data_IF_511337341772
#
_entry.id   IF_511337341772
#
_cell.length_a   1.000
_cell.length_b   1.000
_cell.length_c   1.000
_cell.angle_alpha   90.00
_cell.angle_beta   90.00
_cell.angle_gamma   90.00
#
_symmetry.space_group_name_H-M   'P 1'
#
loop_
_entity.id
_entity.type
_entity.pdbx_description
1 polymer ?
#
# COMPACT_ATOMS: atom_id res chain seq x y z
N UNK A 1 -21.59 -0.62 -16.25
CA UNK A 1 -20.67 -0.74 -15.20
C UNK A 1 -19.47 -1.05 -16.28
N UNK A 2 -19.29 -0.82 -17.12
CA UNK A 2 -18.24 -1.80 -17.90
C UNK A 2 -17.46 -1.36 -18.99
N UNK A 3 -16.83 0.36 -18.07
CA UNK A 3 -15.89 0.33 -18.93
C UNK A 3 -14.49 0.42 -18.73
N UNK A 4 -14.33 -0.21 -17.55
CA UNK A 4 -12.66 -0.25 -17.70
C UNK A 4 -13.06 -1.64 -17.26
N UNK A 5 -13.45 -3.01 -17.14
CA UNK A 5 -13.67 -3.94 -17.64
C UNK A 5 -12.94 -4.56 -18.59
N UNK A 6 -13.01 -3.71 -19.95
CA UNK A 6 -11.78 -4.23 -20.85
C UNK A 6 -10.16 -3.39 -20.50
N UNK A 7 -9.61 -4.29 -20.57
CA UNK A 7 -8.13 -4.18 -20.59
C UNK A 7 -7.61 -3.18 -21.34
N UNK A 8 -7.87 -3.28 -22.62
CA UNK A 8 -7.28 -2.65 -23.45
C UNK A 8 -7.50 -1.26 -23.17
N UNK A 9 -9.01 -0.60 -22.52
CA UNK A 9 -9.28 0.43 -22.00
C UNK A 9 -8.43 0.93 -21.17
N UNK A 10 -8.52 -0.07 -19.70
CA UNK A 10 -6.90 0.33 -18.76
C UNK A 10 -5.94 0.52 -19.12
N UNK A 11 -5.51 -0.38 -19.96
CA UNK A 11 -4.04 0.01 -20.35
C UNK A 11 -3.63 1.23 -21.13
N UNK A 12 -4.62 1.95 -21.79
CA UNK A 12 -4.77 3.24 -21.96
C UNK A 12 -4.85 4.00 -21.25
N UNK A 13 -5.46 3.80 -20.77
CA UNK A 13 -5.51 5.08 -19.49
C UNK A 13 -3.83 4.94 -18.34
N UNK A 14 -3.82 3.72 -18.14
CA UNK A 14 -2.84 3.78 -16.71
C UNK A 14 -1.21 4.08 -17.51
N UNK A 15 -1.51 3.94 -18.68
CA UNK A 15 0.23 4.17 -19.83
C UNK A 15 0.13 6.03 -19.67
N UNK A 16 -0.64 6.60 -19.48
CA UNK A 16 -0.18 8.19 -19.30
C UNK A 16 -0.31 8.65 -17.89
N UNK A 17 -1.36 7.60 -17.26
CA UNK A 17 -1.47 8.55 -15.85
C UNK A 17 -0.16 7.39 -14.79
N UNK A 18 0.10 6.58 -15.34
CA UNK A 18 1.52 5.94 -14.54
C UNK A 18 2.39 7.24 -13.93
N UNK A 19 3.09 7.68 -15.44
CA UNK A 19 3.96 8.85 -15.51
C UNK A 19 4.06 10.05 -14.87
N UNK A 20 2.31 10.44 -15.08
CA UNK A 20 2.43 11.62 -14.27
C UNK A 20 1.99 11.39 -12.75
N UNK A 21 1.48 10.39 -12.49
CA UNK A 21 1.77 10.01 -10.80
C UNK A 21 2.66 9.66 -10.81
N UNK A 22 3.10 9.61 -11.19
CA UNK A 22 5.20 9.24 -10.17
C UNK A 22 5.67 10.13 -10.26
N UNK A 23 5.91 11.43 -11.64
CA UNK A 23 6.47 12.18 -11.35
C UNK A 23 5.81 13.95 -10.73
N UNK A 24 4.68 13.81 -11.00
CA UNK A 24 4.28 14.25 -9.80
C UNK A 24 4.18 14.09 -8.47
N UNK A 25 4.45 12.84 -7.66
CA UNK A 25 4.36 12.56 -6.49
C UNK A 25 5.56 12.81 -6.20
N UNK A 26 6.99 12.08 -6.82
CA UNK A 26 8.27 12.66 -6.65
C UNK A 26 9.07 14.38 -6.64
N UNK A 27 7.87 14.96 -7.40
CA UNK A 27 8.76 15.97 -7.46
C UNK A 27 7.82 16.48 -5.84
N UNK A 28 6.44 16.51 -5.89
CA UNK A 28 5.60 17.14 -4.69
C UNK A 28 6.24 16.13 -2.84
N UNK A 29 6.73 15.12 -3.24
CA UNK A 29 7.32 13.86 -1.68
C UNK A 29 8.96 14.54 -2.02
N UNK A 30 9.60 15.02 -3.08
CA UNK A 30 10.83 16.10 -2.82
C UNK A 30 10.72 17.16 -2.02
N UNK A 31 9.84 17.79 -2.82
CA UNK A 31 9.84 19.43 -2.09
C UNK A 31 9.28 19.41 -0.73
N UNK A 32 8.48 18.66 -0.17
CA UNK A 32 8.01 18.67 0.83
C UNK A 32 8.71 18.13 1.90
N UNK A 33 9.54 16.88 1.50
CA UNK A 33 10.45 16.62 2.37
C UNK A 33 11.90 17.64 2.15
N UNK A 34 12.43 18.06 1.46
CA UNK A 34 13.23 19.15 1.39
C UNK A 34 13.35 20.05 2.48
N UNK A 35 11.54 20.96 2.46
CA UNK A 35 11.41 21.70 3.34
C UNK A 35 11.10 21.37 5.23
N UNK A 36 10.62 20.24 4.55
CA UNK A 36 10.43 19.33 6.15
C UNK A 36 11.83 19.06 6.91
N UNK A 37 13.02 18.72 6.17
CA UNK A 37 14.44 18.98 6.85
C UNK A 37 15.05 20.24 6.76
N UNK A 38 14.49 21.18 5.94
CA UNK A 38 15.55 22.27 6.42
C UNK A 38 15.05 23.34 6.66
N UNK A 39 13.60 23.50 6.99
CA UNK A 39 12.90 24.95 7.29
C UNK A 39 11.64 24.12 7.92
N UNK A 40 11.61 23.30 8.25
CA UNK A 40 10.32 23.06 9.15
C UNK A 40 10.70 23.48 10.28
N UNK A 41 10.14 23.79 11.50
CA UNK A 41 10.07 24.42 12.69
C UNK A 41 10.42 23.06 13.75
N UNK A 42 11.26 23.24 14.30
CA UNK A 42 11.35 21.88 15.49
C UNK A 42 10.14 22.29 16.13
N UNK A 43 9.57 21.02 16.48
CA UNK A 43 8.74 20.34 17.80
C UNK A 43 8.64 21.01 19.04
N UNK A 44 7.88 21.36 19.86
CA UNK A 44 7.56 22.34 20.98
C UNK A 44 8.60 21.17 22.13
N UNK A 45 7.96 19.86 22.14
CA UNK A 45 8.35 18.18 22.66
C UNK A 45 9.25 17.69 22.39
N UNK A 46 9.24 17.66 20.98
CA UNK A 46 10.20 16.42 20.39
C UNK A 46 11.30 17.09 19.51
N UNK A 47 11.15 18.55 19.52
CA UNK A 47 12.58 19.04 18.72
C UNK A 47 12.25 18.70 17.39
N UNK A 48 13.47 18.50 16.82
CA UNK A 48 13.68 18.33 15.42
C UNK A 48 13.49 16.76 14.92
N UNK A 49 13.47 15.86 15.56
CA UNK A 49 13.17 14.56 15.78
C UNK A 49 11.39 14.65 15.42
N UNK A 50 10.70 15.35 15.40
CA UNK A 50 9.40 15.31 15.08
C UNK A 50 9.25 15.07 13.62
N UNK A 51 10.07 15.82 12.54
CA UNK A 51 9.85 15.96 11.41
C UNK A 51 9.93 14.69 10.75
N UNK A 52 10.37 13.42 11.86
CA UNK A 52 10.04 12.15 10.54
C UNK A 52 8.79 12.03 10.48
N UNK A 53 7.67 12.68 11.17
CA UNK A 53 6.08 12.23 11.28
C UNK A 53 5.73 12.46 9.31
N UNK A 54 6.75 13.39 8.63
CA UNK A 54 6.23 13.66 7.15
C UNK A 54 6.66 12.05 6.52
N UNK A 55 7.18 11.43 6.67
CA UNK A 55 7.80 10.24 6.23
C UNK A 55 6.86 8.82 6.96
N UNK A 56 6.81 8.94 7.83
CA UNK A 56 6.21 7.76 9.17
C UNK A 56 4.46 7.95 8.76
N UNK A 57 3.86 9.49 8.91
CA UNK A 57 2.62 8.84 9.15
C UNK A 57 1.69 8.42 7.74
N UNK A 58 2.18 9.46 6.28
CA UNK A 58 2.12 8.53 5.27
C UNK A 58 2.42 6.92 5.32
N UNK A 59 3.41 6.83 6.07
CA UNK A 59 3.93 5.10 5.33
C UNK A 59 2.97 4.40 6.44
N UNK A 60 2.58 4.78 7.40
CA UNK A 60 1.59 3.83 8.31
C UNK A 60 0.00 4.14 7.49
N UNK A 61 -0.60 5.20 7.17
CA UNK A 61 -1.43 5.48 5.95
C UNK A 61 -1.77 4.38 4.86
N UNK A 62 -0.57 4.53 3.96
CA UNK A 62 -0.41 3.85 2.69
C UNK A 62 -0.09 2.07 3.19
N UNK A 63 0.69 1.69 4.34
CA UNK A 63 0.60 0.55 4.31
C UNK A 63 -0.95 -0.46 4.91
N UNK A 64 -1.50 0.35 5.75
CA UNK A 64 -2.95 0.37 5.97
C UNK A 64 -3.81 -0.12 5.15
N UNK A 65 -3.68 1.21 4.13
CA UNK A 65 -4.66 1.66 2.87
C UNK A 65 -4.15 0.77 1.79
N UNK A 66 -2.94 0.48 1.33
CA UNK A 66 -2.53 -0.85 0.80
C UNK A 66 -3.13 -1.72 0.88
N UNK A 67 -3.58 -2.72 2.06
CA UNK A 67 -4.18 -3.70 2.50
C UNK A 67 -5.57 -3.73 1.88
N UNK A 68 -6.48 -2.18 2.75
CA UNK A 68 -7.62 -2.10 2.30
C UNK A 68 -7.87 -1.91 0.75
N UNK A 69 -7.19 -1.67 0.10
CA UNK A 69 -7.62 -1.56 -1.26
C UNK A 69 -7.25 -3.21 -1.88
N UNK A 70 -6.31 -3.87 -1.35
CA UNK A 70 -5.95 -5.01 -1.63
C UNK A 70 -7.50 -6.06 -1.55
N UNK A 71 -7.78 -5.51 -0.49
CA UNK A 71 -9.35 -5.94 -0.07
C UNK A 71 -10.81 -6.01 -0.40
N UNK A 72 -10.62 -4.93 -0.96
CA UNK A 72 -11.73 -4.39 -1.91
C UNK A 72 -11.44 -4.89 -3.25
N UNK A 73 -10.39 -4.72 -3.56
CA UNK A 73 -9.94 -5.80 -5.05
C UNK A 73 -10.47 -7.39 -4.82
N UNK A 74 -10.01 -7.89 -3.75
CA UNK A 74 -10.03 -9.42 -3.35
C UNK A 74 -12.02 -9.23 -3.45
N UNK A 75 -12.71 -8.53 -2.58
CA UNK A 75 -13.70 -8.58 -2.43
C UNK A 75 -14.71 -8.57 -3.94
N UNK A 76 -14.34 -7.41 -5.05
CA UNK A 76 -14.51 -7.31 -6.35
C UNK A 76 -13.82 -8.57 -7.06
N UNK A 77 -13.31 -9.31 -6.69
CA UNK A 77 -13.14 -10.80 -7.17
C UNK A 77 -13.93 -11.83 -7.12
N UNK A 78 -14.37 -11.48 -5.84
CA UNK A 78 -14.84 -12.71 -5.69
C UNK A 78 -16.69 -12.72 -5.91
N UNK A 79 -16.96 -11.02 -5.70
CA UNK A 79 -18.74 -11.38 -5.95
C UNK A 79 -18.81 -11.11 -7.18
N UNK A 80 -18.18 -10.19 -8.11
CA UNK A 80 -18.49 -9.81 -9.27
C UNK A 80 -17.68 -10.14 -10.33
N UNK A 81 -16.11 -10.64 -10.17
CA UNK A 81 -15.73 -11.61 -10.91
C UNK A 81 -14.99 -10.48 -11.80
N UNK A 82 -14.54 -9.05 -11.34
CA UNK A 82 -14.01 -8.15 -12.44
C UNK A 82 -12.80 -8.71 -12.72
N UNK A 83 -12.41 -8.47 -13.81
CA UNK A 83 -10.42 -9.38 -14.82
C UNK A 83 -10.15 -8.75 -14.31
N UNK A 84 -10.04 -7.67 -13.64
CA UNK A 84 -8.94 -6.49 -13.45
C UNK A 84 -8.25 -6.45 -11.37
N UNK A 85 -9.58 -7.16 -11.14
CA UNK A 85 -9.72 -7.25 -9.44
C UNK A 85 -8.22 -7.98 -8.98
N UNK A 86 -8.16 -9.01 -9.23
CA UNK A 86 -6.86 -10.02 -8.81
C UNK A 86 -5.84 -9.52 -9.18
N UNK A 87 -5.61 -8.85 -10.36
CA UNK A 87 -4.50 -8.21 -10.78
C UNK A 87 -4.26 -6.90 -10.21
N UNK A 88 -5.65 -6.44 -9.24
CA UNK A 88 -5.03 -5.02 -8.63
C UNK A 88 -4.40 -4.88 -7.49
N UNK A 89 -4.97 -6.77 -6.66
CA UNK A 89 -4.89 -7.06 -4.95
C UNK A 89 -3.48 -7.40 -5.31
N UNK A 90 -2.41 -8.25 -6.35
CA UNK A 90 -1.48 -8.38 -6.16
C UNK A 90 -0.50 -7.26 -6.54
N UNK A 91 -1.23 -6.26 -7.62
CA UNK A 91 -0.09 -4.70 -7.64
C UNK A 91 -0.32 -4.19 -6.75
N UNK A 92 -0.92 -4.67 -5.86
CA UNK A 92 -0.95 -3.94 -4.47
C UNK A 92 0.11 -4.39 -3.58
N UNK A 93 -0.10 -5.33 -3.58
CA UNK A 93 0.86 -5.62 -2.32
C UNK A 93 1.75 -5.39 -1.87
N UNK A 94 3.29 -5.46 -3.34
CA UNK A 94 4.54 -5.12 -2.90
C UNK A 94 4.26 -3.82 -2.42
N UNK A 95 4.20 -2.75 -3.21
CA UNK A 95 4.00 -1.15 -2.29
C UNK A 95 3.67 -1.54 -1.09
N UNK A 96 2.35 -2.11 -0.87
CA UNK A 96 1.26 -2.07 0.59
C UNK A 96 2.65 -2.29 1.31
N UNK A 97 3.65 -3.45 1.17
CA UNK A 97 4.08 -4.25 2.20
C UNK A 97 5.92 -3.25 2.48
N UNK A 98 5.74 -2.64 1.06
CA UNK A 98 6.93 -1.58 1.24
C UNK A 98 6.77 -0.63 2.48
N UNK A 99 5.64 0.06 2.16
CA UNK A 99 5.03 1.21 3.25
C UNK A 99 4.66 0.65 4.72
N UNK A 100 4.37 -0.21 4.82
CA UNK A 100 4.30 -1.29 6.00
C UNK A 100 5.71 -1.48 7.11
N UNK A 101 6.64 -1.90 6.05
CA UNK A 101 8.29 -2.20 6.19
C UNK A 101 8.65 -0.41 6.73
N UNK A 102 8.80 0.68 5.78
CA UNK A 102 8.89 1.85 6.07
C UNK A 102 8.15 2.32 7.49
N UNK A 103 7.26 2.16 7.67
CA UNK A 103 6.40 2.50 8.62
C UNK A 103 7.08 1.94 9.74
N UNK A 104 7.48 0.39 10.21
CA UNK A 104 7.88 0.19 11.10
C UNK A 104 9.46 0.51 11.30
N UNK A 105 9.89 0.51 10.36
CA UNK A 105 11.43 1.13 10.23
C UNK A 105 12.15 2.89 10.70
N UNK A 106 10.91 3.33 10.44
CA UNK A 106 10.78 4.86 10.75
C UNK A 106 10.02 4.97 11.91
N UNK A 107 9.47 4.11 12.25
CA UNK A 107 8.48 4.49 13.62
C UNK A 107 9.79 3.86 14.99
N UNK A 108 10.35 3.30 14.41
CA UNK A 108 11.51 2.48 15.45
C UNK A 108 12.33 3.41 15.82
N UNK A 109 12.97 4.27 14.46
CA UNK A 109 13.60 5.48 14.20
C UNK A 109 13.67 6.44 14.99
N UNK A 110 11.94 7.33 14.99
CA UNK A 110 11.14 7.82 15.67
C UNK A 110 10.87 7.93 17.74
N UNK A 111 11.06 6.02 17.92
CA UNK A 111 10.66 5.68 19.26
C UNK A 111 11.83 6.51 19.76
N UNK A 112 12.92 6.03 20.04
CA UNK A 112 14.18 6.15 20.26
C UNK A 112 14.42 7.74 20.88
N UNK A 113 14.46 8.71 19.92
CA UNK A 113 14.40 9.82 20.69
C UNK A 113 12.88 10.46 21.54
N UNK A 114 12.15 10.02 20.93
CA UNK A 114 10.57 10.33 21.37
C UNK A 114 10.22 9.96 22.84
N UNK A 115 10.31 8.24 23.03
CA UNK A 115 9.99 7.78 24.00
C UNK A 115 10.81 6.34 24.70
N UNK A 116 12.54 6.78 24.23
CA UNK A 116 13.48 6.33 24.91
C UNK A 116 13.57 4.56 24.47
N UNK A 117 12.98 3.94 23.60
CA UNK A 117 12.68 2.48 23.17
C UNK A 117 12.65 2.54 21.45
N UNK A 118 13.22 1.60 20.87
CA UNK A 118 13.24 1.31 19.48
C UNK A 118 11.88 0.47 19.42
N UNK A 119 11.62 -0.31 20.33
CA UNK A 119 10.38 -1.00 19.99
C UNK A 119 9.72 -1.90 21.55
N UNK A 120 8.62 -1.72 21.32
CA UNK A 120 7.19 -2.16 22.45
C UNK A 120 6.65 -3.10 22.04
N UNK A 121 6.02 -4.32 22.80
CA UNK A 121 5.01 -5.58 22.43
C UNK A 121 3.64 -4.76 22.63
N UNK A 122 3.03 -3.50 21.73
CA UNK A 122 2.13 -3.16 21.79
C UNK A 122 1.17 -3.52 20.89
N UNK A 123 -0.25 -3.30 20.65
CA UNK A 123 -1.29 -3.37 19.76
C UNK A 123 -0.83 -2.71 18.82
N UNK A 124 -0.33 -1.83 18.46
CA UNK A 124 0.06 -1.03 17.69
C UNK A 124 1.09 -1.30 16.68
N UNK A 125 2.28 -1.49 17.64
CA UNK A 125 2.93 -1.58 16.61
C UNK A 125 3.59 -3.70 15.91
N UNK A 126 2.46 -4.11 17.25
CA UNK A 126 2.55 -5.78 16.95
C UNK A 126 1.86 -5.78 15.10
N UNK A 127 0.58 -5.29 15.25
CA UNK A 127 -0.45 -5.88 14.51
C UNK A 127 0.17 -4.72 12.96
N UNK A 128 1.14 -3.53 13.20
CA UNK A 128 1.72 -3.43 11.90
C UNK A 128 2.12 -4.16 11.57
N UNK A 129 3.33 -4.68 12.79
CA UNK A 129 4.42 -6.37 12.53
C UNK A 129 3.16 -7.23 11.61
N UNK A 130 2.47 -7.49 12.24
CA UNK A 130 1.55 -8.47 11.51
C UNK A 130 1.42 -7.87 10.10
N UNK A 131 0.77 -6.70 9.85
CA UNK A 131 0.38 -6.06 8.58
C UNK A 131 1.79 -6.78 7.50
N UNK A 132 2.83 -6.71 8.06
CA UNK A 132 3.63 -6.75 7.22
C UNK A 132 3.49 -8.36 6.35
N UNK A 133 3.91 -9.46 7.40
CA UNK A 133 3.42 -10.72 7.46
C UNK A 133 2.37 -11.15 6.49
N UNK A 134 1.05 -10.32 6.84
CA UNK A 134 -0.04 -10.77 5.99
C UNK A 134 0.31 -9.90 4.48
N UNK A 135 0.96 -9.36 4.38
CA UNK A 135 1.90 -8.91 3.08
C UNK A 135 2.50 -9.93 2.44
N UNK A 136 3.73 -10.37 2.91
CA UNK A 136 4.71 -11.48 2.26
C UNK A 136 3.62 -12.75 2.19
N UNK A 137 2.84 -12.95 3.14
CA UNK A 137 1.60 -14.29 2.68
C UNK A 137 1.23 -13.95 1.51
N UNK A 138 0.44 -12.95 1.42
CA UNK A 138 -0.22 -12.67 0.28
C UNK A 138 0.44 -13.22 -0.76
N UNK A 139 1.48 -12.32 -1.05
CA UNK A 139 2.38 -12.54 -2.22
C UNK A 139 2.85 -13.80 -2.62
N UNK A 140 3.32 -14.23 -1.15
CA UNK A 140 3.76 -15.94 -1.54
C UNK A 140 2.32 -17.19 -2.07
N UNK A 141 1.59 -16.54 -1.09
CA UNK A 141 0.22 -17.31 -1.35
C UNK A 141 -0.15 -16.82 -3.02
N UNK A 142 -0.29 -15.95 -3.43
CA UNK A 142 -0.79 -15.35 -4.59
C UNK A 142 -0.02 -16.08 -5.63
N UNK A 143 1.21 -16.00 -5.58
CA UNK A 143 2.65 -16.95 -6.42
C UNK A 143 2.30 -18.39 -6.46
N UNK A 144 1.56 -18.97 -5.23
CA UNK A 144 1.47 -20.07 -5.51
C UNK A 144 0.43 -20.78 -6.16
N UNK A 145 -1.06 -19.81 -5.77
CA UNK A 145 -1.61 -20.17 -6.33
C UNK A 145 -1.75 -20.10 -8.16
N UNK A 146 -1.18 -18.88 -8.91
CA UNK A 146 -0.65 -18.73 -10.49
C UNK A 146 0.36 -19.90 -10.55
N UNK A 147 0.80 -20.69 -10.03
CA UNK A 147 1.72 -21.94 -10.37
C UNK A 147 0.48 -22.87 -10.67
N UNK A 148 -0.16 -22.93 -9.65
CA UNK A 148 -1.00 -24.78 -9.54
C UNK A 148 -1.90 -24.60 -10.40
N UNK A 149 -2.41 -22.86 -10.89
CA UNK A 149 -3.64 -22.86 -11.51
C UNK A 149 -3.73 -22.97 -13.51
N UNK A 150 -2.64 -23.72 -13.74
CA UNK A 150 -1.91 -24.05 -15.08
C UNK A 150 -2.90 -25.17 -16.15
N UNK A 151 -3.37 -25.63 -15.38
CA UNK A 151 -3.91 -27.08 -15.46
C UNK A 151 -5.42 -27.07 -16.10
N UNK A 152 -6.28 -26.14 -15.71
CA UNK A 152 -7.58 -25.88 -16.66
C UNK A 152 -8.27 -25.72 -15.19
N UNK A 153 -9.48 -24.77 -15.82
CA UNK A 153 -10.86 -24.46 -14.65
C UNK A 153 -10.80 -23.88 -13.71
N UNK A 154 -9.93 -22.63 -13.20
CA UNK A 154 -10.21 -21.42 -12.13
C UNK A 154 -9.16 -21.13 -11.43
N UNK A 155 -8.82 -20.23 -11.50
CA UNK A 155 -8.04 -18.71 -10.86
C UNK A 155 -8.29 -19.50 -9.23
N UNK A 156 -7.53 -19.76 -8.78
CA UNK A 156 -7.63 -20.21 -7.06
C UNK A 156 -8.05 -19.14 -6.12
N UNK A 157 -9.33 -19.15 -5.31
CA UNK A 157 -9.82 -18.06 -5.13
C UNK A 157 -9.30 -18.32 -3.31
N UNK A 158 -8.19 -18.75 -3.43
CA UNK A 158 -7.38 -18.84 -1.76
C UNK A 158 -7.04 -17.53 -1.25
N UNK A 159 -6.02 -16.61 -2.66
CA UNK A 159 -5.37 -15.02 -2.55
C UNK A 159 -6.50 -14.52 -1.97
N UNK A 160 -7.75 -14.53 -2.61
CA UNK A 160 -8.87 -13.12 -2.27
C UNK A 160 -9.70 -13.48 -0.96
N UNK A 161 -10.18 -14.84 -0.70
CA UNK A 161 -10.29 -14.86 0.87
C UNK A 161 -8.95 -14.58 1.86
N UNK A 162 -8.16 -14.79 1.38
CA UNK A 162 -7.16 -14.67 2.63
C UNK A 162 -6.97 -12.96 2.61
N UNK A 163 -7.10 -11.86 1.45
CA UNK A 163 -7.21 -10.74 1.40
C UNK A 163 -8.26 -10.32 2.01
N UNK A 164 -9.28 -11.25 2.26
CA UNK A 164 -10.69 -9.97 2.84
C UNK A 164 -10.55 -10.63 4.32
N UNK A 165 -9.58 -11.97 4.64
CA UNK A 165 -9.83 -12.30 6.53
C UNK A 165 -9.10 -11.48 7.11
N UNK A 166 -7.67 -10.99 6.13
CA UNK A 166 -6.84 -9.86 6.94
C UNK A 166 -6.89 -8.47 6.96
N UNK A 167 -8.45 -7.83 6.44
CA UNK A 167 -8.64 -7.09 6.04
C UNK A 167 -8.89 -7.03 8.10
N UNK A 168 -9.57 -8.14 8.58
CA UNK A 168 -9.81 -7.62 10.30
C UNK A 168 -8.47 -6.92 11.10
N UNK A 169 -7.36 -7.04 10.33
CA UNK A 169 -6.05 -6.61 11.28
C UNK A 169 -6.32 -4.91 11.55
N UNK A 170 -6.62 -4.21 9.82
CA UNK A 170 -7.02 -2.82 9.98
C UNK A 170 -7.65 -2.27 10.73
N UNK A 171 -8.89 -2.41 11.46
CA UNK A 171 -9.27 -2.07 12.92
C UNK A 171 -8.90 -2.02 13.93
N UNK A 172 -8.09 -3.30 13.90
CA UNK A 172 -7.14 -3.47 15.33
C UNK A 172 -5.91 -2.32 15.10
N UNK A 173 -5.56 -2.39 14.46
CA UNK A 173 -4.22 -1.33 13.81
C UNK A 173 -4.89 0.24 14.00
N UNK A 174 -5.66 0.79 13.89
CA UNK A 174 -6.77 2.08 13.92
C UNK A 174 -6.95 2.36 15.39
N UNK A 175 -7.22 1.16 15.69
CA UNK A 175 -8.33 1.45 17.17
C UNK A 175 -6.89 0.77 18.82
N UNK A 176 -6.12 0.30 18.29
CA UNK A 176 -4.99 -0.18 19.24
C UNK A 176 -4.57 0.85 19.84
N UNK A 177 -4.16 2.23 19.46
CA UNK A 177 -4.45 3.36 20.47
C UNK A 177 -5.51 3.47 21.57
N UNK A 178 -7.08 3.48 20.78
CA UNK A 178 -7.88 3.77 22.06
C UNK A 178 -7.98 2.94 22.59
N UNK A 179 -7.68 1.08 22.43
CA UNK A 179 -7.74 -0.02 23.30
C UNK A 179 -6.51 -0.06 24.29
N UNK A 180 -5.56 -0.18 23.91
CA UNK A 180 -4.57 -0.24 24.59
C UNK A 180 -3.80 1.11 25.49
N UNK A 181 -3.64 1.32 26.30
CA UNK A 181 -2.97 2.08 26.82
C UNK A 181 -1.12 2.31 26.74
N UNK A 182 -0.69 2.56 25.47
CA UNK A 182 0.71 2.66 24.61
C UNK A 182 1.25 4.22 24.69
N UNK A 183 2.65 3.70 23.88
CA UNK A 183 3.46 5.21 24.20
C UNK A 183 2.77 6.43 22.90
N UNK A 184 1.68 5.70 21.98
CA UNK A 184 1.65 6.04 21.01
C UNK A 184 0.38 7.25 21.08
N UNK A 185 0.70 8.27 20.73
CA UNK A 185 -0.59 9.42 21.32
C UNK A 185 -1.88 9.41 20.56
N UNK A 186 -3.23 9.84 20.98
CA UNK A 186 -4.01 9.58 20.53
C UNK A 186 -4.27 10.61 18.93
N UNK A 187 -5.14 9.99 17.92
CA UNK A 187 -5.07 10.46 16.79
C UNK A 187 -4.77 12.29 16.88
N UNK A 188 -3.75 12.87 16.12
CA UNK A 188 -3.60 14.42 16.28
C UNK A 188 -4.80 15.06 15.21
N UNK A 189 -5.30 14.42 14.37
CA UNK A 189 -6.36 14.43 13.57
C UNK A 189 -7.43 14.02 13.25
N UNK A 190 -8.49 14.84 13.48
CA UNK A 190 -10.21 13.79 13.52
C UNK A 190 -10.75 14.54 12.74
N UNK A 191 -11.79 14.44 12.14
CA UNK A 191 -13.27 14.88 11.60
C UNK A 191 -13.22 16.07 11.80
N UNK A 192 -12.82 17.36 10.97
CA UNK A 192 -13.03 18.62 10.94
C UNK A 192 -12.11 19.61 11.87
N UNK A 193 -10.98 18.82 12.72
CA UNK A 193 -10.49 19.77 13.67
C UNK A 193 -9.67 18.52 14.03
N UNK A 194 -7.85 19.76 13.82
CA UNK A 194 -6.39 19.18 13.94
C UNK A 194 -6.02 20.18 15.64
N UNK A 195 -5.67 19.07 16.23
CA UNK A 195 -4.52 19.89 17.66
C UNK A 195 -2.94 19.94 16.95
N UNK A 196 -2.91 19.64 15.68
CA UNK A 196 -1.93 19.80 15.27
C UNK A 196 -1.28 21.28 14.94
N UNK A 197 -0.26 21.82 14.71
CA UNK A 197 0.10 23.63 14.27
C UNK A 197 -0.61 23.16 12.78
N UNK A 198 -0.84 24.51 12.24
CA UNK A 198 -1.21 24.42 10.68
C UNK A 198 0.33 24.31 9.86
N UNK A 199 1.60 24.67 10.46
CA UNK A 199 3.05 24.41 9.81
C UNK A 199 3.51 22.88 9.39
N UNK A 200 2.94 21.74 10.65
CA UNK A 200 2.82 20.74 10.59
C UNK A 200 1.67 19.40 10.11
N UNK A 201 0.18 20.65 9.92
CA UNK A 201 -0.42 19.22 9.04
C UNK A 201 -0.53 19.81 7.71
N UNK A 202 0.12 21.24 7.18
CA UNK A 202 -0.34 20.93 5.97
C UNK A 202 1.02 20.59 4.94
N UNK A 203 2.10 20.45 6.00
CA UNK A 203 3.48 19.58 5.06
C UNK A 203 3.24 18.00 5.56
N UNK A 204 2.26 17.44 6.47
CA UNK A 204 1.94 16.17 6.10
C UNK A 204 1.22 15.79 5.36
N UNK A 205 -0.05 16.67 4.70
CA UNK A 205 -0.96 16.60 3.97
C UNK A 205 -0.55 16.17 2.65
N UNK A 206 0.55 17.31 2.30
CA UNK A 206 1.95 17.24 0.95
C UNK A 206 2.34 16.18 1.18
N UNK A 207 3.03 15.61 2.14
CA UNK A 207 3.68 14.56 2.21
C UNK A 207 2.67 13.31 2.08
N UNK A 208 1.52 13.21 2.43
CA UNK A 208 0.70 12.40 2.23
C UNK A 208 0.39 11.89 0.43
N UNK A 209 0.01 12.88 0.08
CA UNK A 209 -0.40 13.09 -1.22
C UNK A 209 0.50 13.02 -2.10
N UNK A 210 1.55 13.67 -1.76
CA UNK A 210 3.15 13.15 -2.80
C UNK A 210 3.14 11.50 -2.72
N UNK A 211 3.37 11.25 -1.67
CA UNK A 211 3.59 9.68 -1.31
C UNK A 211 2.37 9.06 -2.02
N UNK A 212 0.97 9.33 -1.75
CA UNK A 212 -0.07 8.77 -2.62
C UNK A 212 0.15 8.41 -4.00
N UNK A 213 0.57 9.73 -4.99
CA UNK A 213 0.58 9.41 -5.77
C UNK A 213 1.53 8.31 -6.29
N UNK A 214 2.73 8.79 -5.85
CA UNK A 214 3.48 7.75 -6.00
C UNK A 214 3.25 6.08 -5.80
N UNK A 215 2.77 5.95 -4.71
CA UNK A 215 2.08 4.68 -4.19
C UNK A 215 0.87 4.15 -5.23
N UNK A 216 -0.07 5.26 -5.91
CA UNK A 216 -0.71 4.82 -7.00
C UNK A 216 -0.49 4.35 -8.66
N UNK A 217 0.57 5.45 -8.53
CA UNK A 217 1.79 5.38 -9.91
C UNK A 217 2.78 3.63 -10.11
N UNK A 218 3.19 3.51 -8.87
CA UNK A 218 3.93 2.48 -8.80
C UNK A 218 2.51 1.03 -8.88
N UNK A 219 1.73 0.89 -8.12
CA UNK A 219 0.03 0.11 -8.59
C UNK A 219 0.06 -0.03 -9.92
N UNK A 220 -0.26 1.17 -10.30
CA UNK A 220 -0.79 0.99 -12.44
C UNK A 220 0.81 0.90 -12.91
N UNK A 221 1.78 1.47 -12.35
CA UNK A 221 2.90 -0.12 -13.36
C UNK A 221 3.04 -1.32 -13.27
N UNK A 222 2.71 -1.85 -12.02
CA UNK A 222 2.72 -3.15 -11.65
C UNK A 222 1.64 -3.84 -12.58
N UNK A 223 0.47 -3.21 -12.20
CA UNK A 223 -0.55 -3.82 -12.89
C UNK A 223 -0.81 -4.30 -14.54
N UNK A 224 0.03 -2.62 -14.92
CA UNK A 224 0.47 -2.87 -16.23
C UNK A 224 1.59 -4.14 -16.65
N UNK A 225 2.47 -4.44 -15.99
CA UNK A 225 3.43 -5.30 -15.90
C UNK A 225 3.19 -6.83 -15.98
N UNK A 226 1.72 -6.99 -14.91
CA UNK A 226 1.08 -8.12 -14.75
C UNK A 226 0.45 -8.77 -16.35
N UNK A 227 -0.05 -7.38 -16.55
CA UNK A 227 -1.07 -7.56 -18.06
C UNK A 227 -0.22 -7.93 -18.87
N UNK A 228 0.96 -7.30 -19.34
CA UNK A 228 1.68 -7.66 -19.89
C UNK A 228 2.59 -8.82 -20.42
N UNK A 229 2.97 -9.50 -19.52
CA UNK A 229 3.46 -10.89 -18.70
C UNK A 229 2.45 -11.58 -19.17
N UNK A 230 0.97 -11.24 -18.41
CA UNK A 230 -0.11 -13.04 -19.03
C UNK A 230 -0.09 -12.79 -20.56
N UNK A 231 -0.69 -11.64 -21.24
CA UNK A 231 -0.39 -11.85 -22.89
C UNK A 231 0.82 -12.53 -23.27
N UNK A 232 2.14 -12.24 -22.55
CA UNK A 232 3.00 -12.71 -23.91
C UNK A 232 3.45 -14.45 -23.31
N UNK A 233 2.74 -14.91 -22.23
CA UNK A 233 2.55 -16.38 -21.59
C UNK A 233 1.26 -17.25 -22.72
N UNK A 234 0.39 -16.23 -22.67
CA UNK A 234 -0.54 -16.73 -23.69
C UNK A 234 -0.61 -16.49 -25.41
N UNK A 235 0.58 -16.27 -25.38
CA UNK A 235 0.95 -15.88 -27.12
C UNK A 235 2.03 -17.07 -26.81
N UNK A 236 2.98 -17.26 -26.07
CA UNK A 236 3.86 -18.14 -26.08
C UNK A 236 3.21 -20.14 -26.13
N UNK A 237 2.16 -19.72 -25.56
CA UNK A 237 1.05 -20.95 -25.31
C UNK A 237 0.96 -21.55 -26.35
N UNK A 238 0.22 -20.41 -27.08
CA UNK A 238 -0.33 -20.62 -28.48
C UNK A 238 0.57 -20.83 -29.68
N UNK A 239 1.78 -20.53 -29.45
CA UNK A 239 2.35 -20.92 -30.26
C UNK A 239 3.23 -22.31 -30.02
N UNK A 240 3.58 -22.25 -29.25
CA UNK A 240 3.68 -24.52 -28.57
C UNK A 240 2.96 -24.95 -29.38
N UNK A 241 1.36 -24.82 -29.10
CA UNK A 241 0.15 -25.63 -29.67
C UNK A 241 0.50 -25.49 -31.10
N UNK A 242 0.60 -24.56 -31.98
CA UNK A 242 0.49 -24.50 -32.91
C UNK A 242 1.91 -24.92 -33.68
N UNK A 243 3.28 -25.38 -33.19
CA UNK A 243 3.81 -26.27 -33.30
C UNK A 243 3.75 -28.08 -32.96
N UNK A 244 3.17 -28.54 -32.30
CA UNK A 244 2.76 -29.70 -31.76
C UNK A 244 1.57 -30.49 -32.44
N UNK A 245 0.86 -29.29 -33.39
CA UNK A 245 0.05 -29.63 -34.83
C UNK A 245 0.71 -29.65 -36.09
N UNK A 246 1.62 -29.39 -35.89
CA UNK A 246 2.26 -29.26 -37.86
C UNK A 246 3.26 -30.28 -37.68
#
# INVERSE_FOLDING_TARGET
MHGFANPARFLRLARWLTPLLLVTGLVLTGITLTWALLAAPAERLQGDSAKILFVHVPAAWLGMGGWSALAIASLTELVWRHPLAAIGARAVALPGAFFAALCLATGSLWGRPAWGTWWVWDGRLTSMLVLLFLYLAYMALAEAADRDGGNGSGQSRIPAIFGLVGAINIPIIHYSVLWWNSLHQPPSIAMGKSAMAPVFLYGLLAASLGFSLIFGGVVLARMRAILANAQADARLRRKAMELEDA
#
